data_IF_811908969442
#
_entry.id   IF_811908969442
#
_cell.length_a   1.000
_cell.length_b   1.000
_cell.length_c   1.000
_cell.angle_alpha   90.00
_cell.angle_beta   90.00
_cell.angle_gamma   90.00
#
_symmetry.space_group_name_H-M   'P 1'
#
loop_
_entity.id
_entity.type
_entity.pdbx_description
1 polymer ?
#
# COMPACT_ATOMS: atom_id res chain seq x y z
N UNK A 1 -19.14 6.22 34.09
CA UNK A 1 -17.89 7.81 33.60
C UNK A 1 -17.55 7.43 32.50
N UNK A 2 -17.63 8.65 31.76
CA UNK A 2 -16.52 8.80 30.14
C UNK A 2 -15.42 7.66 29.66
N UNK A 3 -16.16 7.45 28.01
CA UNK A 3 -15.68 8.28 26.72
C UNK A 3 -14.56 8.25 26.19
N UNK A 4 -14.56 8.10 25.28
CA UNK A 4 -13.71 7.98 23.73
C UNK A 4 -12.65 7.28 23.01
N UNK A 5 -13.72 6.15 21.91
CA UNK A 5 -13.34 7.40 20.86
C UNK A 5 -12.35 8.27 19.94
N UNK A 6 -11.45 7.67 19.16
CA UNK A 6 -11.10 8.32 18.21
C UNK A 6 -10.54 7.94 16.77
N UNK A 7 -11.18 8.28 15.76
CA UNK A 7 -10.36 7.48 14.38
C UNK A 7 -10.33 9.07 13.73
N UNK A 8 -9.29 8.76 12.94
CA UNK A 8 -8.84 9.80 12.01
C UNK A 8 -8.89 9.43 10.78
N UNK A 9 -8.91 9.82 9.28
CA UNK A 9 -8.88 9.53 8.53
C UNK A 9 -8.14 10.28 7.65
N UNK A 10 -7.48 10.10 6.66
CA UNK A 10 -6.49 10.82 6.08
C UNK A 10 -6.94 11.12 4.48
N UNK A 11 -6.61 12.71 4.43
CA UNK A 11 -7.01 12.82 3.34
C UNK A 11 -5.87 14.19 2.67
N UNK A 12 -5.17 13.85 1.93
CA UNK A 12 -3.96 15.11 1.28
C UNK A 12 -4.43 15.27 0.48
N UNK A 13 -4.38 17.02 -0.10
CA UNK A 13 -5.31 17.44 -1.11
C UNK A 13 -4.02 18.30 -1.97
N UNK A 14 -3.87 18.26 -3.24
CA UNK A 14 -3.09 19.07 -4.16
C UNK A 14 -2.56 20.49 -3.98
N UNK A 15 -1.15 20.77 -4.44
CA UNK A 15 -0.02 22.10 -4.57
C UNK A 15 -0.35 22.35 -6.22
N UNK A 16 -1.15 24.12 -5.71
CA UNK A 16 -0.90 24.87 -7.17
C UNK A 16 0.24 26.01 -7.30
N UNK A 17 0.90 26.64 -8.12
CA UNK A 17 1.13 27.75 -8.83
C UNK A 17 2.15 28.54 -7.89
N UNK A 18 3.34 28.80 -9.07
CA UNK A 18 2.92 30.04 -10.02
C UNK A 18 4.39 30.80 -9.32
N UNK A 19 5.24 31.45 -10.02
CA UNK A 19 5.06 32.46 -11.36
C UNK A 19 6.56 33.03 -11.45
N UNK A 20 7.03 33.00 -13.03
CA UNK A 20 7.57 34.13 -13.74
C UNK A 20 8.51 34.93 -12.77
N UNK A 21 9.69 35.90 -13.85
CA UNK A 21 10.04 36.23 -15.64
C UNK A 21 10.92 37.24 -15.42
N UNK A 22 12.64 36.81 -15.90
CA UNK A 22 13.40 37.70 -16.91
C UNK A 22 13.75 39.62 -16.43
N UNK A 23 14.85 39.58 -17.25
CA UNK A 23 15.59 40.76 -17.97
C UNK A 23 16.61 41.09 -16.99
N UNK A 24 17.87 41.32 -17.27
CA UNK A 24 18.61 41.62 -18.66
C UNK A 24 19.43 43.15 -19.31
N UNK A 25 20.44 43.48 -18.97
CA UNK A 25 21.56 44.37 -19.37
C UNK A 25 22.67 44.49 -18.90
N UNK A 26 23.89 45.28 -19.10
CA UNK A 26 24.65 44.93 -20.54
C UNK A 26 25.75 46.33 -19.93
N UNK A 27 26.88 45.62 -20.24
CA UNK A 27 27.95 46.30 -20.46
C UNK A 27 28.60 47.48 -20.06
N UNK A 28 29.45 47.62 -19.24
CA UNK A 28 31.46 48.57 -19.67
C UNK A 28 32.61 48.14 -18.66
N UNK A 29 33.55 47.18 -19.26
CA UNK A 29 34.91 47.61 -18.97
C UNK A 29 35.51 48.52 -19.27
N UNK A 30 36.80 49.56 -19.02
CA UNK A 30 37.73 48.54 -18.24
C UNK A 30 38.66 49.58 -17.15
N UNK A 31 39.36 49.08 -16.24
CA UNK A 31 40.67 49.59 -15.89
C UNK A 31 41.12 51.02 -14.99
N UNK A 32 41.20 51.12 -13.85
CA UNK A 32 42.46 51.36 -13.01
C UNK A 32 42.86 50.85 -11.81
N UNK A 33 43.71 51.06 -11.74
CA UNK A 33 44.79 50.90 -10.48
C UNK A 33 44.70 51.73 -9.32
N UNK A 34 45.12 50.95 -8.50
CA UNK A 34 45.95 51.46 -6.92
C UNK A 34 45.94 50.75 -5.33
N UNK A 35 46.70 50.86 -5.29
CA UNK A 35 47.36 49.98 -4.30
C UNK A 35 46.60 49.50 -3.51
N UNK A 36 47.33 48.18 -2.42
CA UNK A 36 46.68 47.05 -1.59
C UNK A 36 46.74 47.69 -0.13
N UNK A 37 45.48 47.90 0.87
CA UNK A 37 45.37 46.98 2.06
C UNK A 37 43.85 47.54 2.52
N UNK A 38 43.38 46.30 2.83
CA UNK A 38 42.32 46.26 3.25
C UNK A 38 41.86 44.88 3.34
N UNK A 39 42.19 43.90 4.50
CA UNK A 39 41.65 43.14 4.51
C UNK A 39 40.36 43.35 5.33
N UNK A 40 39.15 41.89 4.22
CA UNK A 40 38.30 41.14 5.53
C UNK A 40 38.17 39.90 4.15
N UNK A 41 38.25 39.08 4.37
CA UNK A 41 37.09 37.60 3.49
C UNK A 41 36.22 37.55 4.06
N UNK A 42 35.02 37.79 3.27
CA UNK A 42 33.61 37.05 4.22
C UNK A 42 33.85 35.79 4.35
N UNK A 43 33.54 35.16 5.19
CA UNK A 43 33.84 33.94 5.80
C UNK A 43 33.40 33.20 4.93
N UNK A 44 34.21 31.77 5.03
CA UNK A 44 34.03 30.64 3.99
C UNK A 44 33.12 30.08 5.39
N UNK A 45 33.18 29.71 6.38
CA UNK A 45 32.30 29.39 7.21
C UNK A 45 31.06 28.58 7.30
N UNK A 46 30.31 29.74 7.13
CA UNK A 46 28.93 30.29 7.08
C UNK A 46 28.20 29.15 5.93
N UNK A 47 28.62 28.75 4.87
CA UNK A 47 28.02 28.13 3.75
C UNK A 47 28.50 26.61 4.39
N UNK A 48 29.78 26.25 5.16
CA UNK A 48 30.29 24.98 5.82
C UNK A 48 29.33 24.57 6.58
N UNK A 49 28.66 25.15 7.75
CA UNK A 49 27.92 25.40 8.48
C UNK A 49 26.12 24.52 8.05
N UNK A 50 26.24 25.71 7.39
CA UNK A 50 24.40 25.00 6.84
C UNK A 50 24.79 23.77 5.75
N UNK A 51 25.90 23.10 5.24
CA UNK A 51 25.70 21.83 4.48
C UNK A 51 26.13 20.93 5.62
N UNK A 52 26.78 21.23 7.06
CA UNK A 52 26.85 20.03 7.87
C UNK A 52 25.52 19.92 8.74
N UNK A 53 25.30 21.52 8.88
CA UNK A 53 23.28 20.90 9.74
C UNK A 53 22.37 20.28 8.35
N UNK A 54 22.06 20.27 7.30
CA UNK A 54 22.00 19.22 6.29
C UNK A 54 22.15 17.92 6.60
N UNK A 55 23.05 17.63 6.28
CA UNK A 55 23.86 16.43 6.24
C UNK A 55 23.39 15.70 7.42
N UNK A 56 23.84 16.53 9.02
CA UNK A 56 23.24 15.67 9.61
C UNK A 56 21.60 15.57 10.21
N UNK A 57 20.80 16.42 9.51
CA UNK A 57 19.18 16.53 9.12
C UNK A 57 18.81 14.96 8.30
N UNK A 58 20.20 14.80 7.13
CA UNK A 58 19.93 13.83 6.14
C UNK A 58 20.15 12.35 7.09
N UNK A 59 21.45 12.62 7.76
CA UNK A 59 22.06 11.40 8.38
C UNK A 59 20.93 10.57 9.62
N UNK A 60 20.28 11.89 10.22
CA UNK A 60 18.94 11.54 11.40
C UNK A 60 17.79 10.98 10.30
N UNK A 61 17.62 11.08 9.38
CA UNK A 61 16.29 10.65 9.06
C UNK A 61 16.54 9.40 8.02
N UNK A 62 17.91 8.97 7.41
CA UNK A 62 18.53 7.80 7.08
C UNK A 62 18.71 6.85 7.93
N UNK A 63 18.80 7.23 9.43
CA UNK A 63 19.15 6.31 10.71
C UNK A 63 17.53 6.00 11.05
N UNK A 64 16.05 7.12 10.51
CA UNK A 64 15.27 6.93 11.27
C UNK A 64 14.91 5.82 10.37
N UNK A 65 14.33 5.94 8.64
CA UNK A 65 14.12 5.15 7.56
C UNK A 65 14.81 3.94 7.73
N UNK A 66 16.14 3.65 7.94
CA UNK A 66 16.55 2.45 8.18
C UNK A 66 16.29 1.33 9.41
N UNK A 67 16.06 2.21 10.35
CA UNK A 67 15.34 1.33 11.67
C UNK A 67 13.82 0.89 11.66
N UNK A 68 12.61 1.65 10.37
CA UNK A 68 11.53 1.34 10.24
C UNK A 68 11.65 0.29 9.09
N UNK A 69 12.43 0.11 8.30
CA UNK A 69 12.72 -0.54 7.53
C UNK A 69 12.99 -2.41 8.06
N UNK A 70 13.73 -2.27 8.82
CA UNK A 70 14.03 -3.17 9.78
C UNK A 70 13.40 -3.50 10.84
N UNK A 71 12.78 -2.73 10.94
CA UNK A 71 10.94 -3.16 11.92
C UNK A 71 10.27 -3.83 11.10
N UNK A 72 9.80 -3.24 9.53
CA UNK A 72 8.67 -3.85 8.93
C UNK A 72 9.60 -5.11 8.17
N UNK A 73 10.90 -5.62 8.38
CA UNK A 73 10.86 -6.59 7.65
C UNK A 73 10.92 -8.01 8.92
N UNK A 74 11.35 -7.38 10.05
CA UNK A 74 10.74 -8.65 11.01
C UNK A 74 9.34 -8.74 11.14
N UNK A 75 8.71 -7.39 11.27
CA UNK A 75 7.05 -8.07 11.12
C UNK A 75 6.69 -8.82 9.99
N UNK A 76 6.89 -8.77 8.51
CA UNK A 76 6.98 -9.57 7.39
C UNK A 76 7.69 -10.94 7.60
N UNK A 77 9.06 -11.12 8.00
CA UNK A 77 8.94 -12.09 8.35
C UNK A 77 8.43 -12.97 9.01
N UNK A 78 7.90 -12.55 10.77
CA UNK A 78 7.08 -12.98 11.60
C UNK A 78 5.51 -13.77 10.95
N UNK A 79 5.17 -12.58 10.00
CA UNK A 79 3.87 -12.79 9.32
C UNK A 79 4.28 -13.97 8.45
N UNK A 80 5.22 -14.04 7.85
CA UNK A 80 5.69 -14.93 6.91
C UNK A 80 5.59 -16.41 6.69
N UNK A 81 6.32 -16.41 8.53
CA UNK A 81 6.37 -17.77 9.35
C UNK A 81 5.19 -18.57 10.22
N UNK A 82 4.22 -17.23 9.87
CA UNK A 82 2.60 -18.27 10.22
C UNK A 82 2.01 -18.55 9.68
N UNK A 83 2.24 -17.97 8.13
CA UNK A 83 1.61 -18.70 7.02
C UNK A 83 2.03 -19.94 6.50
N UNK A 84 3.50 -20.72 6.92
CA UNK A 84 3.55 -21.22 6.54
C UNK A 84 3.79 -22.54 7.71
N UNK A 85 3.16 -22.33 8.66
CA UNK A 85 2.61 -23.35 9.64
C UNK A 85 1.80 -24.49 9.24
N UNK A 86 2.36 -25.39 9.39
CA UNK A 86 1.00 -26.37 8.91
C UNK A 86 -0.37 -26.70 9.92
N UNK A 87 -1.06 -25.99 8.94
CA UNK A 87 -2.64 -25.90 9.37
C UNK A 87 -3.17 -27.11 9.43
N UNK A 88 -2.52 -28.32 10.70
CA UNK A 88 -2.94 -29.46 10.80
C UNK A 88 -4.34 -29.59 10.60
N UNK A 89 -5.20 -30.08 9.98
CA UNK A 89 -6.33 -30.28 9.83
C UNK A 89 -6.82 -30.27 8.29
N UNK A 90 -7.38 -31.67 7.60
CA UNK A 90 -7.97 -32.31 6.77
C UNK A 90 -8.25 -31.37 5.19
N UNK A 91 -7.61 -32.25 4.23
CA UNK A 91 -8.35 -32.91 3.36
C UNK A 91 -9.24 -32.92 2.84
N UNK A 92 -8.99 -33.43 1.38
CA UNK A 92 -9.72 -33.58 0.53
C UNK A 92 -8.91 -32.60 -1.31
N UNK A 93 -9.18 -34.17 -1.95
CA UNK A 93 -8.93 -33.98 -3.44
C UNK A 93 -8.14 -33.57 -4.08
N UNK A 94 -6.61 -33.89 -4.65
CA UNK A 94 -6.20 -34.48 -5.30
C UNK A 94 -6.42 -34.15 -6.70
N UNK A 95 -5.20 -33.90 -7.51
CA UNK A 95 -4.29 -33.57 -8.32
C UNK A 95 -3.34 -32.56 -9.03
N UNK A 96 -2.53 -33.24 -8.86
CA UNK A 96 -0.95 -32.97 -9.79
C UNK A 96 -0.38 -31.78 -9.03
N UNK A 97 1.16 -31.81 -9.06
CA UNK A 97 2.25 -31.14 -8.46
C UNK A 97 2.74 -30.22 -7.60
N UNK A 98 3.01 -32.25 -6.86
CA UNK A 98 3.91 -31.58 -5.30
C UNK A 98 5.16 -30.91 -6.00
N UNK A 99 5.18 -29.39 -5.70
CA UNK A 99 6.08 -29.32 -5.20
C UNK A 99 5.90 -28.44 -3.90
N UNK A 100 6.80 -27.87 -2.94
CA UNK A 100 6.59 -27.16 -1.74
C UNK A 100 6.56 -25.86 -2.57
N UNK A 101 5.57 -25.01 -3.26
CA UNK A 101 5.63 -24.00 -3.75
C UNK A 101 5.88 -23.40 -1.92
N UNK A 102 6.51 -22.23 -1.96
CA UNK A 102 6.68 -21.10 -0.81
C UNK A 102 5.47 -20.28 -1.40
N UNK A 103 4.18 -20.56 -0.50
CA UNK A 103 2.89 -19.53 -0.93
C UNK A 103 3.04 -18.18 -0.92
N UNK A 104 3.34 -17.77 -1.35
CA UNK A 104 3.36 -16.21 -1.79
C UNK A 104 1.94 -15.74 -1.00
N UNK A 105 1.79 -14.94 0.02
CA UNK A 105 0.66 -14.56 0.88
C UNK A 105 -0.27 -13.70 -0.19
N UNK A 106 0.57 -13.04 -1.18
CA UNK A 106 -0.64 -12.37 -2.20
C UNK A 106 -1.16 -13.27 -2.86
N UNK A 107 -0.46 -14.54 -4.01
CA UNK A 107 -1.13 -15.33 -4.39
C UNK A 107 -2.40 -15.69 -3.87
N UNK A 108 -1.89 -16.36 -2.43
CA UNK A 108 -2.95 -17.04 -1.75
C UNK A 108 -4.59 -16.16 -1.22
N UNK A 109 -4.21 -14.43 -0.68
CA UNK A 109 -5.35 -14.12 -0.79
C UNK A 109 -6.24 -13.84 -2.46
N UNK A 110 -5.34 -13.68 -3.39
CA UNK A 110 -5.79 -13.41 -4.75
C UNK A 110 -6.87 -14.65 -5.15
N UNK A 111 -6.07 -15.92 -4.93
CA UNK A 111 -6.90 -17.56 -5.32
C UNK A 111 -7.80 -16.85 -4.22
N UNK A 112 -7.96 -16.44 -3.52
CA UNK A 112 -9.59 -17.14 -2.17
C UNK A 112 -10.38 -16.06 -2.87
N UNK A 113 -9.72 -14.46 -3.12
CA UNK A 113 -10.80 -13.34 -3.72
C UNK A 113 -11.50 -13.97 -5.02
N UNK A 114 -10.63 -14.73 -5.82
CA UNK A 114 -10.82 -15.07 -7.32
C UNK A 114 -12.34 -16.17 -6.75
N UNK A 115 -11.98 -17.34 -5.72
CA UNK A 115 -12.93 -18.47 -5.68
C UNK A 115 -14.43 -17.46 -5.05
N UNK A 116 -14.08 -16.73 -3.95
CA UNK A 116 -15.50 -15.67 -3.62
C UNK A 116 -16.47 -15.71 -4.57
N UNK A 117 -15.27 -14.93 -5.68
CA UNK A 117 -16.22 -13.80 -6.78
C UNK A 117 -16.86 -15.36 -7.59
N UNK A 118 -16.02 -16.13 -7.98
CA UNK A 118 -16.51 -17.43 -8.51
C UNK A 118 -17.61 -18.16 -7.77
N UNK A 119 -17.62 -18.37 -6.50
CA UNK A 119 -18.93 -18.94 -6.02
C UNK A 119 -19.79 -17.49 -5.62
N UNK A 120 -19.95 -16.69 -5.44
CA UNK A 120 -21.08 -15.31 -5.58
C UNK A 120 -21.98 -15.45 -7.00
N UNK A 121 -20.95 -14.80 -7.68
CA UNK A 121 -21.28 -15.30 -9.52
C UNK A 121 -22.18 -16.43 -9.69
N UNK A 122 -21.58 -17.75 -9.44
CA UNK A 122 -22.63 -18.46 -9.45
C UNK A 122 -23.67 -18.98 -8.53
N UNK A 123 -23.96 -18.46 -7.37
CA UNK A 123 -24.81 -18.69 -6.08
C UNK A 123 -25.74 -17.83 -6.86
N UNK A 124 -25.61 -16.46 -7.36
CA UNK A 124 -26.72 -15.51 -7.40
C UNK A 124 -26.97 -15.62 -8.90
N UNK A 125 -26.49 -16.75 -9.84
CA UNK A 125 -27.04 -16.89 -11.30
C UNK A 125 -27.89 -17.96 -10.51
N UNK A 126 -27.74 -19.46 -9.96
CA UNK A 126 -28.50 -20.10 -9.67
C UNK A 126 -29.64 -20.34 -8.75
N UNK A 127 -29.84 -18.87 -7.78
CA UNK A 127 -30.80 -18.59 -7.25
C UNK A 127 -31.72 -18.07 -8.18
N UNK A 128 -31.24 -17.29 -9.19
CA UNK A 128 -31.86 -16.53 -10.02
C UNK A 128 -32.77 -17.22 -10.97
N UNK A 129 -32.03 -18.28 -11.27
CA UNK A 129 -32.88 -19.43 -12.09
C UNK A 129 -33.99 -20.45 -11.37
N UNK A 130 -33.59 -20.62 -10.29
CA UNK A 130 -34.10 -21.25 -9.45
C UNK A 130 -35.54 -20.36 -8.52
N UNK A 131 -35.22 -19.31 -8.54
CA UNK A 131 -36.10 -18.21 -8.80
C UNK A 131 -37.45 -18.78 -9.91
N UNK A 132 -36.67 -18.31 -11.21
CA UNK A 132 -37.73 -18.42 -12.39
C UNK A 132 -38.50 -19.86 -12.46
N UNK A 133 -37.56 -21.35 -12.05
CA UNK A 133 -38.15 -22.47 -11.73
C UNK A 133 -39.61 -22.71 -10.76
N UNK A 134 -39.22 -21.75 -9.70
CA UNK A 134 -39.89 -21.89 -8.60
C UNK A 134 -41.53 -21.04 -8.86
N UNK A 135 -41.53 -19.97 -9.97
CA UNK A 135 -42.81 -19.35 -10.59
C UNK A 135 -43.47 -20.05 -11.51
N UNK A 136 -42.32 -20.86 -12.46
CA UNK A 136 -43.13 -21.90 -13.04
C UNK A 136 -43.95 -23.13 -12.55
N UNK A 137 -43.69 -23.30 -11.68
CA UNK A 137 -44.24 -24.98 -11.05
C UNK A 137 -45.13 -23.95 -10.01
N UNK A 138 -45.25 -22.92 -9.60
CA UNK A 138 -45.94 -22.39 -8.78
C UNK A 138 -46.09 -22.87 -6.87
N UNK A 139 -44.42 -23.63 -6.88
CA UNK A 139 -44.11 -23.80 -5.80
C UNK A 139 -42.93 -22.54 -4.67
N UNK A 140 -42.73 -22.61 -3.70
CA UNK A 140 -41.71 -21.59 -3.19
C UNK A 140 -40.26 -21.81 -3.18
N UNK A 141 -39.51 -20.73 -3.56
CA UNK A 141 -38.21 -20.97 -3.80
C UNK A 141 -37.58 -22.00 -2.79
N UNK A 142 -37.56 -22.22 -1.52
CA UNK A 142 -37.62 -22.81 -0.22
C UNK A 142 -37.87 -24.55 -0.88
N UNK A 143 -39.00 -25.09 -1.17
CA UNK A 143 -39.23 -26.18 -1.79
C UNK A 143 -39.03 -26.34 -3.06
N UNK A 144 -38.01 -25.52 -3.87
CA UNK A 144 -37.65 -25.36 -5.28
C UNK A 144 -36.06 -26.07 -4.91
N UNK A 145 -35.25 -24.93 -4.15
CA UNK A 145 -34.23 -25.53 -3.64
C UNK A 145 -34.13 -26.89 -3.23
N UNK A 146 -34.70 -27.01 -2.03
CA UNK A 146 -34.34 -28.53 -1.58
C UNK A 146 -35.07 -29.76 -2.90
N UNK A 147 -35.49 -29.26 -3.86
CA UNK A 147 -35.78 -30.97 -5.20
C UNK A 147 -34.39 -30.09 -5.77
N UNK A 148 -33.56 -29.67 -5.80
CA UNK A 148 -32.17 -29.51 -6.50
C UNK A 148 -31.26 -29.11 -5.07
N UNK A 149 -31.59 -30.25 -3.95
CA UNK A 149 -30.70 -30.47 -3.23
C UNK A 149 -29.84 -29.38 -2.63
N UNK A 150 -30.18 -27.82 -2.38
CA UNK A 150 -29.38 -27.34 -1.71
C UNK A 150 -30.01 -26.77 -0.67
N UNK A 151 -29.55 -26.85 0.56
CA UNK A 151 -30.26 -26.19 1.65
C UNK A 151 -30.25 -24.86 1.90
N UNK A 152 -30.17 -24.62 3.24
CA UNK A 152 -30.57 -22.63 3.68
C UNK A 152 -29.24 -22.27 3.73
N UNK A 153 -28.17 -23.09 4.54
CA UNK A 153 -26.53 -22.71 4.22
C UNK A 153 -25.54 -22.88 3.40
N UNK A 154 -26.00 -23.61 2.11
CA UNK A 154 -25.60 -23.62 1.23
C UNK A 154 -25.39 -22.36 0.10
#
# INVERSE_FOLDING_TARGET
MAQGKCSCEGKGTARAASNQQTTAVSMTDPVSKSDPDQAVPATPSQYSQKHEKMIKSLSTKISTLNSEISKTETLLSEAREKLNLPASNKAGTAGEDKTPIPKDPAAIVQRHIRLLHEYNEIKDIGLGLIGLVAEARGVRHVDALQSFGVGEKD
#
